data_IF_344015284326
#
_entry.id   IF_344015284326
#
_cell.length_a   1.000
_cell.length_b   1.000
_cell.length_c   1.000
_cell.angle_alpha   90.00
_cell.angle_beta   90.00
_cell.angle_gamma   90.00
#
_symmetry.space_group_name_H-M   'P 1'
#
loop_
_entity.id
_entity.type
_entity.pdbx_description
1 polymer ?
#
# COMPACT_ATOMS: atom_id res chain seq x y z
N UNK A 1 -12.81 32.52 -0.83
CA UNK A 1 -11.94 31.25 -0.83
C UNK A 1 -12.84 29.58 -1.12
N UNK A 2 -11.96 29.54 -2.13
CA UNK A 2 -12.62 28.15 -3.05
C UNK A 2 -12.50 27.36 -1.66
N UNK A 3 -13.26 25.71 -2.11
CA UNK A 3 -13.60 24.61 -1.35
C UNK A 3 -11.96 23.94 -0.93
N UNK A 4 -11.27 24.13 0.07
CA UNK A 4 -10.23 23.61 0.45
C UNK A 4 -10.75 21.99 0.33
N UNK A 5 -10.06 21.28 -0.57
CA UNK A 5 -10.65 19.37 -1.29
C UNK A 5 -9.41 19.12 -0.42
N UNK A 6 -9.88 18.48 1.08
CA UNK A 6 -9.47 17.71 1.76
C UNK A 6 -9.01 16.18 1.10
N UNK A 7 -8.07 15.79 0.30
CA UNK A 7 -7.42 14.56 0.41
C UNK A 7 -7.18 13.67 1.42
N UNK A 8 -8.06 12.93 1.51
CA UNK A 8 -8.27 11.48 2.39
C UNK A 8 -8.19 10.34 1.95
N UNK A 9 -7.50 9.41 2.01
CA UNK A 9 -7.51 7.94 1.43
C UNK A 9 -7.45 7.07 3.09
N UNK A 10 -8.56 6.34 2.79
CA UNK A 10 -8.41 4.73 3.69
C UNK A 10 -8.93 3.56 3.18
N UNK A 11 -8.01 2.82 3.88
CA UNK A 11 -8.26 1.44 2.91
C UNK A 11 -8.09 0.74 4.75
N UNK A 12 -9.05 -0.32 5.07
CA UNK A 12 -9.09 -1.34 5.84
C UNK A 12 -9.60 -2.60 5.82
N UNK A 13 -8.87 -3.61 6.42
CA UNK A 13 -9.60 -5.12 6.02
C UNK A 13 -8.96 -5.82 7.50
N UNK A 14 -9.31 -6.83 7.28
CA UNK A 14 -8.87 -7.72 8.51
C UNK A 14 -8.35 -9.20 7.60
N UNK A 15 -7.41 -10.21 8.19
CA UNK A 15 -6.66 -11.09 7.53
C UNK A 15 -5.86 -12.21 8.71
N UNK A 16 -6.21 -13.50 7.95
CA UNK A 16 -5.21 -14.97 8.83
C UNK A 16 -4.78 -15.27 8.31
N UNK A 17 -3.55 -15.48 8.81
CA UNK A 17 -2.01 -16.52 7.59
C UNK A 17 -1.78 -17.32 8.61
N UNK A 18 -0.82 -18.11 7.85
CA UNK A 18 0.10 -19.21 8.73
C UNK A 18 1.39 -18.88 7.77
N UNK A 19 1.33 -17.91 6.46
CA UNK A 19 2.49 -17.66 5.79
C UNK A 19 3.65 -16.72 6.08
N UNK A 20 4.44 -16.73 5.98
CA UNK A 20 5.58 -15.70 6.73
C UNK A 20 5.67 -15.26 5.30
N UNK A 21 5.40 -14.79 4.20
CA UNK A 21 5.61 -14.52 2.98
C UNK A 21 4.78 -14.74 2.30
N UNK A 22 3.93 -13.56 2.12
CA UNK A 22 2.94 -13.36 0.68
C UNK A 22 2.56 -11.89 0.55
N UNK A 23 1.83 -11.89 -0.99
CA UNK A 23 1.48 -10.40 -0.84
C UNK A 23 0.16 -10.25 -0.55
N UNK A 24 -0.12 -9.50 0.16
CA UNK A 24 -2.10 -9.25 1.22
C UNK A 24 -2.69 -8.10 0.08
N UNK A 25 -2.30 -7.26 -0.75
CA UNK A 25 -2.99 -6.43 -1.58
C UNK A 25 -2.15 -5.57 -2.42
N UNK A 26 -2.10 -5.61 -3.82
CA UNK A 26 -1.95 -4.58 -4.76
C UNK A 26 -2.32 -3.74 -5.38
N UNK A 27 -2.28 -2.90 -5.55
CA UNK A 27 -3.04 -1.62 -6.64
C UNK A 27 -2.16 -0.23 -7.16
N UNK A 28 -2.05 0.27 -8.29
CA UNK A 28 -1.68 0.72 -8.80
C UNK A 28 -2.66 2.16 -9.76
N UNK A 29 -1.69 3.53 -10.05
CA UNK A 29 -2.86 4.28 -11.06
C UNK A 29 -2.68 3.97 -12.38
N UNK A 30 -2.72 2.71 -12.99
CA UNK A 30 -2.82 2.51 -14.32
C UNK A 30 -1.44 2.78 -15.01
N UNK A 31 -0.09 2.40 -14.07
CA UNK A 31 1.27 2.99 -14.87
C UNK A 31 1.32 4.70 -15.12
N UNK A 32 0.33 5.18 -15.09
CA UNK A 32 0.40 6.76 -15.48
C UNK A 32 1.51 7.34 -14.74
N UNK A 33 1.20 7.66 -13.52
CA UNK A 33 2.70 7.73 -12.99
C UNK A 33 3.39 6.78 -11.96
N UNK A 34 3.00 5.56 -12.03
CA UNK A 34 4.26 4.88 -11.65
C UNK A 34 3.58 4.58 -10.18
N UNK A 35 2.61 5.80 -9.65
CA UNK A 35 2.04 5.40 -8.18
C UNK A 35 1.72 3.80 -7.72
N UNK A 36 1.82 3.39 -6.37
CA UNK A 36 1.16 2.21 -5.93
C UNK A 36 1.20 1.77 -4.70
N UNK A 37 0.13 0.98 -4.40
CA UNK A 37 0.33 0.81 -2.46
C UNK A 37 0.68 -1.24 -2.68
N UNK A 38 1.42 -1.56 -1.96
CA UNK A 38 1.87 -2.80 -1.81
C UNK A 38 2.23 -3.34 -0.10
N UNK A 39 1.30 -4.09 0.37
CA UNK A 39 1.13 -5.08 1.35
C UNK A 39 1.53 -6.11 1.35
N UNK A 40 2.81 -6.54 2.22
CA UNK A 40 3.35 -7.72 1.89
C UNK A 40 3.32 -8.21 3.47
N UNK A 41 3.65 -9.25 3.49
CA UNK A 41 4.19 -10.43 4.18
C UNK A 41 5.80 -10.60 4.12
N UNK A 42 6.43 -10.56 4.92
CA UNK A 42 7.88 -10.61 4.58
C UNK A 42 8.65 -11.08 5.98
N UNK A 43 8.86 -12.48 6.66
CA UNK A 43 9.55 -12.85 7.83
C UNK A 43 8.17 -12.70 8.62
N UNK A 44 7.54 -13.07 8.46
CA UNK A 44 6.23 -12.63 9.65
C UNK A 44 5.57 -11.66 9.75
N UNK A 45 6.17 -10.89 9.53
CA UNK A 45 5.72 -9.31 9.55
C UNK A 45 4.98 -8.42 8.62
N UNK A 46 4.16 -7.32 8.57
CA UNK A 46 3.63 -6.83 8.08
C UNK A 46 4.73 -5.54 7.43
N UNK A 47 4.97 -5.74 5.94
CA UNK A 47 5.27 -4.44 5.29
C UNK A 47 4.85 -3.61 3.92
N UNK A 48 4.36 -1.90 4.42
CA UNK A 48 3.42 -1.54 3.41
C UNK A 48 4.79 -0.44 2.72
N UNK A 49 5.04 -0.71 0.99
CA UNK A 49 5.85 -0.18 0.61
C UNK A 49 4.52 0.58 -0.72
N UNK A 50 5.14 1.95 -0.63
CA UNK A 50 4.25 2.98 -2.04
C UNK A 50 4.99 3.87 -2.39
N UNK A 51 4.54 4.49 -3.38
CA UNK A 51 4.82 5.50 -4.15
C UNK A 51 3.76 6.40 -4.39
N UNK A 52 3.60 7.31 -4.61
CA UNK A 52 2.53 8.79 -4.35
C UNK A 52 3.02 10.14 -5.48
N UNK A 53 2.56 10.65 -5.43
CA UNK A 53 2.77 12.11 -6.42
C UNK A 53 2.63 11.76 -8.13
N UNK A 54 2.48 13.06 -8.42
CA UNK A 54 2.80 13.52 -10.06
C UNK A 54 4.81 13.52 -10.32
N UNK A 55 4.52 13.01 -11.69
CA UNK A 55 6.20 13.78 -12.00
C UNK A 55 5.49 15.00 -12.22
N UNK A 56 5.44 15.99 -12.27
CA UNK A 56 5.37 17.25 -12.79
C UNK A 56 7.30 17.11 -13.44
N UNK A 57 6.95 17.63 -14.65
CA UNK A 57 8.16 17.57 -15.48
C UNK A 57 9.52 18.42 -14.95
N UNK A 58 8.97 19.19 -13.99
CA UNK A 58 10.46 20.00 -14.06
C UNK A 58 11.53 19.77 -12.90
N UNK A 59 10.69 18.45 -12.45
CA UNK A 59 11.49 17.73 -11.10
C UNK A 59 12.20 16.77 -11.61
N UNK A 60 13.70 17.13 -11.51
CA UNK A 60 15.04 15.75 -11.84
C UNK A 60 15.20 15.21 -11.03
N UNK A 61 13.73 15.02 -9.92
CA UNK A 61 14.32 13.98 -8.31
C UNK A 61 13.61 12.92 -8.78
N UNK A 62 14.01 11.26 -8.51
CA UNK A 62 13.49 10.22 -8.54
C UNK A 62 12.34 10.48 -7.88
N UNK A 63 11.15 9.95 -7.52
CA UNK A 63 10.21 9.87 -6.71
C UNK A 63 10.52 8.44 -6.01
N UNK A 64 10.59 8.99 -4.87
CA UNK A 64 11.05 7.38 -3.72
C UNK A 64 10.52 6.90 -3.48
N UNK A 65 10.46 4.94 -3.27
CA UNK A 65 9.28 4.36 -2.92
C UNK A 65 9.61 4.71 -1.13
N UNK A 66 8.59 4.51 -0.61
CA UNK A 66 8.08 4.52 0.60
C UNK A 66 8.03 3.09 1.18
N UNK A 67 8.58 2.82 2.20
CA UNK A 67 8.47 1.85 3.20
C UNK A 67 8.27 1.88 4.47
N UNK A 68 7.18 1.34 5.20
CA UNK A 68 6.75 0.96 6.09
C UNK A 68 6.33 -0.24 6.95
N UNK A 69 7.84 -0.79 8.09
CA UNK A 69 7.47 -1.84 8.59
C UNK A 69 7.00 -2.50 9.59
N UNK A 70 6.11 -2.87 10.20
CA UNK A 70 5.96 -3.10 11.67
C UNK A 70 6.41 -3.99 12.21
N UNK A 71 7.32 -3.83 13.02
CA UNK A 71 8.07 -4.98 13.66
C UNK A 71 7.88 -5.62 14.94
N UNK A 72 6.87 -5.33 15.32
CA UNK A 72 6.32 -5.67 17.36
C UNK A 72 4.94 -6.87 16.46
N UNK A 73 4.50 -6.77 15.69
CA UNK A 73 3.47 -7.85 15.54
C UNK A 73 3.93 -8.55 14.14
N UNK A 74 3.65 -10.31 15.18
CA UNK A 74 4.13 -10.91 13.84
C UNK A 74 2.27 -11.66 13.67
N UNK A 75 2.54 -11.78 11.99
CA UNK A 75 0.66 -12.03 11.26
C UNK A 75 0.99 -13.42 10.69
N UNK A 76 1.82 -14.34 10.72
CA UNK A 76 1.78 -15.40 10.48
C UNK A 76 1.75 -16.59 11.29
N UNK A 77 0.97 -15.83 12.21
CA UNK A 77 0.61 -16.76 13.62
C UNK A 77 -1.10 -17.77 13.63
N UNK A 78 -1.82 -17.61 12.18
CA UNK A 78 -2.80 -17.95 12.13
C UNK A 78 -3.91 -17.54 12.94
N UNK A 79 -3.85 -16.24 13.78
CA UNK A 79 -5.24 -15.30 14.33
C UNK A 79 -5.30 -14.74 12.83
N UNK A 80 -6.51 -14.04 13.52
CA UNK A 80 -7.31 -12.68 12.97
C UNK A 80 -6.51 -11.02 13.09
N UNK A 81 -5.75 -10.19 12.22
CA UNK A 81 -5.43 -9.15 12.53
C UNK A 81 -5.72 -8.38 11.50
N UNK A 82 -6.20 -7.34 12.09
CA UNK A 82 -6.95 -5.68 11.45
C UNK A 82 -5.48 -4.98 11.08
N UNK A 83 -5.61 -4.36 9.96
CA UNK A 83 -5.05 -3.51 9.15
C UNK A 83 -5.81 -2.24 8.64
N UNK A 84 -5.55 -0.88 8.68
CA UNK A 84 -5.96 -0.10 8.38
C UNK A 84 -5.01 0.91 7.73
N UNK A 85 -4.85 1.81 6.74
CA UNK A 85 -3.94 2.75 6.28
C UNK A 85 -4.69 3.78 5.83
N UNK A 86 -4.28 4.95 6.76
CA UNK A 86 -5.00 6.17 6.60
C UNK A 86 -3.89 6.90 5.58
N UNK A 87 -4.35 8.00 4.99
CA UNK A 87 -3.35 9.04 4.34
C UNK A 87 -4.08 10.60 4.01
N UNK A 88 -3.47 11.47 4.69
CA UNK A 88 -4.01 12.70 4.41
C UNK A 88 -2.85 13.77 4.20
N UNK A 89 -3.05 14.07 2.91
CA UNK A 89 -1.68 14.90 2.43
C UNK A 89 -0.78 14.18 2.50
N UNK A 90 0.93 14.44 3.43
CA UNK A 90 1.83 14.33 3.67
C UNK A 90 1.97 13.34 4.77
N UNK A 91 0.72 13.15 5.62
CA UNK A 91 0.59 12.23 6.49
C UNK A 91 -0.28 10.69 6.17
N UNK A 92 1.00 10.02 6.39
CA UNK A 92 0.56 8.63 6.10
C UNK A 92 0.75 8.00 7.81
N UNK A 93 -0.23 7.47 8.15
CA UNK A 93 -0.91 6.56 9.02
C UNK A 93 -1.21 5.07 8.76
N UNK A 94 -0.39 3.91 9.51
CA UNK A 94 -0.75 2.42 9.39
C UNK A 94 -1.03 2.04 10.83
N UNK A 95 -2.02 1.02 10.93
CA UNK A 95 -2.40 0.28 12.34
C UNK A 95 -2.56 -0.96 12.03
N UNK A 96 -1.67 -1.51 12.58
CA UNK A 96 -1.85 -3.25 12.55
C UNK A 96 -2.11 -3.92 14.34
N UNK A 97 -3.73 -3.92 14.42
CA UNK A 97 -3.84 -4.09 15.72
C UNK A 97 -3.86 -2.70 16.44
N UNK A 98 -2.91 -3.06 17.59
CA UNK A 98 -3.05 -2.01 18.54
C UNK A 98 -2.00 -0.90 18.52
N UNK A 99 -0.67 -1.52 17.09
CA UNK A 99 0.27 -1.00 16.34
C UNK A 99 0.05 0.51 15.94
N UNK A 100 0.41 1.26 16.23
CA UNK A 100 0.30 2.40 15.25
C UNK A 100 1.73 2.84 14.65
N UNK A 101 1.88 3.54 13.31
CA UNK A 101 3.03 3.92 12.98
C UNK A 101 2.72 4.88 11.71
N UNK A 102 3.59 5.95 11.89
CA UNK A 102 3.40 6.82 10.80
C UNK A 102 4.45 7.94 10.28
N UNK A 103 4.29 8.23 8.73
CA UNK A 103 5.11 8.47 8.05
C UNK A 103 5.19 10.08 7.69
N UNK A 104 5.32 11.14 7.53
CA UNK A 104 5.76 12.32 7.09
C UNK A 104 6.23 12.35 5.84
N UNK A 105 5.36 12.67 4.43
CA UNK A 105 6.30 12.66 3.07
C UNK A 105 7.05 14.10 2.65
N UNK A 106 8.27 13.82 2.09
CA UNK A 106 8.91 15.30 2.09
C UNK A 106 8.74 15.13 0.59
N UNK A 107 7.39 16.02 -0.09
CA UNK A 107 6.99 15.76 -1.77
C UNK A 107 6.05 16.89 -1.78
N UNK A 108 5.91 17.32 -2.86
CA UNK A 108 5.22 18.64 -3.49
C UNK A 108 3.58 17.81 -3.99
N UNK A 109 3.40 16.65 -4.20
CA UNK A 109 2.01 16.14 -4.52
C UNK A 109 2.08 14.93 -4.03
N UNK A 110 0.78 14.61 -3.68
CA UNK A 110 0.34 13.31 -2.83
C UNK A 110 -0.47 12.21 -3.44
N UNK A 111 -0.85 13.26 -4.69
CA UNK A 111 -2.09 12.12 -5.34
C UNK A 111 -1.41 10.85 -5.92
N UNK A 112 -2.97 9.63 -5.41
CA UNK A 112 -2.52 8.51 -5.68
C UNK A 112 -2.92 8.44 -7.31
N UNK A 113 -3.59 8.84 -7.80
CA UNK A 113 -4.05 8.43 -8.95
C UNK A 113 -5.70 9.28 -9.04
N UNK A 114 -6.72 8.59 -10.34
CA UNK A 114 -7.98 8.92 -10.72
C UNK A 114 -8.45 7.89 -10.93
N UNK A 115 -10.33 7.65 -10.18
CA UNK A 115 -10.69 6.72 -11.24
C UNK A 115 -10.79 5.96 -12.42
N UNK A 116 -10.58 6.80 -13.73
CA UNK A 116 -10.17 6.91 -14.47
C UNK A 116 -9.28 5.91 -14.94
N UNK A 117 -8.00 6.47 -14.57
CA UNK A 117 -6.94 5.85 -15.22
C UNK A 117 -6.51 4.59 -13.87
N UNK A 118 -6.96 4.28 -12.24
CA UNK A 118 -6.56 3.29 -11.77
C UNK A 118 -6.52 1.93 -12.01
N UNK A 119 -5.55 0.96 -11.78
CA UNK A 119 -5.83 -0.08 -12.13
C UNK A 119 -6.94 -1.10 -10.98
N UNK A 120 -7.39 -2.25 -11.24
CA UNK A 120 -7.82 -3.30 -10.18
C UNK A 120 -7.34 -3.42 -9.18
N UNK A 121 -7.84 -3.44 -7.78
CA UNK A 121 -7.20 -3.87 -6.84
C UNK A 121 -7.25 -5.44 -6.53
N UNK A 122 -5.70 -5.88 -6.13
CA UNK A 122 -6.07 -7.44 -6.19
C UNK A 122 -5.51 -7.15 -4.70
N UNK A 123 -6.15 -7.95 -3.83
CA UNK A 123 -6.40 -8.99 -2.47
C UNK A 123 -5.74 -10.49 -2.48
N UNK A 124 -5.08 -10.83 -1.79
CA UNK A 124 -4.92 -11.71 -1.62
C UNK A 124 -3.74 -12.38 -2.64
N UNK A 125 -3.19 -11.66 -3.08
CA UNK A 125 -2.06 -12.17 -4.36
C UNK A 125 -2.20 -11.80 -5.73
N UNK A 126 -1.87 -11.97 -7.02
CA UNK A 126 -1.92 -11.34 -8.26
C UNK A 126 -2.83 -12.88 -8.73
N UNK A 127 -3.00 -12.27 -10.11
CA UNK A 127 -3.72 -13.30 -11.16
C UNK A 127 -2.27 -13.85 -12.03
N UNK A 128 -2.18 -15.10 -12.05
CA UNK A 128 -1.25 -15.65 -12.52
C UNK A 128 -0.97 -15.53 -14.31
N UNK A 129 -2.22 -14.68 -14.77
CA UNK A 129 -2.15 -13.98 -16.07
C UNK A 129 -1.53 -12.89 -16.35
N UNK A 130 -1.20 -12.34 -14.98
CA UNK A 130 -0.65 -11.03 -14.85
C UNK A 130 1.28 -10.92 -15.44
N UNK A 131 1.46 -10.99 -16.49
CA UNK A 131 2.99 -11.43 -16.40
C UNK A 131 3.95 -10.16 -15.84
N UNK A 132 3.54 -8.94 -15.65
CA UNK A 132 4.14 -7.49 -14.96
C UNK A 132 4.91 -7.76 -13.57
N UNK A 133 4.35 -8.87 -12.50
CA UNK A 133 4.77 -9.46 -11.33
C UNK A 133 4.70 -10.45 -10.99
N UNK A 134 4.62 -11.54 -12.11
CA UNK A 134 4.37 -12.97 -12.20
C UNK A 134 5.68 -13.82 -10.74
N UNK A 135 6.56 -13.19 -10.73
CA UNK A 135 7.97 -13.34 -10.01
C UNK A 135 7.88 -13.16 -8.76
N UNK A 136 7.44 -13.50 -7.82
CA UNK A 136 8.00 -13.65 -6.15
C UNK A 136 6.89 -14.17 -5.12
N UNK A 137 5.57 -13.75 -5.49
CA UNK A 137 4.53 -14.11 -4.31
C UNK A 137 3.32 -14.90 -4.15
N UNK A 138 3.22 -15.94 -3.51
CA UNK A 138 2.02 -16.71 -2.84
C UNK A 138 0.51 -16.05 -2.97
N UNK A 139 -0.47 -16.55 -3.43
CA UNK A 139 -1.46 -16.55 -3.78
C UNK A 139 -2.42 -17.15 -2.79
N UNK A 140 -3.76 -16.17 -1.89
CA UNK A 140 -4.38 -16.56 -0.34
C UNK A 140 -5.98 -15.89 -1.23
N UNK A 141 -7.17 -16.96 -1.01
CA UNK A 141 -8.22 -16.22 -1.38
C UNK A 141 -8.52 -15.90 0.34
N UNK A 142 -9.33 -14.41 0.16
CA UNK A 142 -10.05 -13.94 1.50
C UNK A 142 -10.88 -14.79 1.60
N UNK A 143 -11.70 -15.31 2.86
CA UNK A 143 -13.06 -15.23 3.46
C UNK A 143 -13.48 -14.52 4.37
#
# INVERSE_FOLDING_TARGET
>A
MGPVLTFENQLSFEFRTKSSASLLLYTDDGGVQGNFYTLTIVDGKLQLDFRLGDSNQDVLMERPVHSIRVEQVRVDDGKWHKFVLFQAWENVKIQLDNTVLFKILTQRSFVFGNLRTNSDVFVGGLPTVCPRLSNKFAYFFIF
#
